data_IF_782336961550
#
_entry.id   IF_782336961550
#
_cell.length_a   1.000
_cell.length_b   1.000
_cell.length_c   1.000
_cell.angle_alpha   90.00
_cell.angle_beta   90.00
_cell.angle_gamma   90.00
#
_symmetry.space_group_name_H-M   'P 1'
#
loop_
_entity.id
_entity.type
_entity.pdbx_description
1 polymer ?
#
# COMPACT_ATOMS: atom_id res chain seq x y z
N UNK A 1 -7.84 24.12 8.20
CA UNK A 1 -7.42 22.76 7.43
C UNK A 1 -7.36 23.74 5.88
N UNK A 2 -7.10 22.45 5.01
CA UNK A 2 -6.61 23.37 3.98
C UNK A 2 -8.19 22.83 3.12
N UNK A 3 -8.79 23.74 2.31
CA UNK A 3 -9.94 23.37 1.74
C UNK A 3 -9.65 22.01 0.36
N UNK A 4 -7.89 21.64 0.19
CA UNK A 4 -7.82 20.32 -0.61
C UNK A 4 -8.24 19.13 0.31
N UNK A 5 -7.42 19.09 2.01
CA UNK A 5 -7.89 17.81 2.41
C UNK A 5 -9.26 17.58 2.76
N UNK A 6 -10.06 19.10 3.10
CA UNK A 6 -11.35 18.64 3.41
C UNK A 6 -12.30 17.96 2.66
N UNK A 7 -11.97 18.47 0.97
CA UNK A 7 -12.66 17.60 -0.31
C UNK A 7 -12.27 16.49 -0.08
N UNK A 8 -10.82 15.88 -0.17
CA UNK A 8 -10.55 14.55 -0.32
C UNK A 8 -11.60 13.63 0.68
N UNK A 9 -11.25 13.93 2.13
CA UNK A 9 -12.11 13.40 3.01
C UNK A 9 -13.69 12.86 2.39
N UNK A 10 -14.32 13.90 1.96
CA UNK A 10 -15.14 13.90 1.70
C UNK A 10 -15.74 12.78 0.57
N UNK A 11 -14.62 12.66 -0.41
CA UNK A 11 -14.45 11.59 -1.54
C UNK A 11 -14.42 10.33 -0.82
N UNK A 12 -13.92 9.48 0.41
CA UNK A 12 -14.21 8.13 0.79
C UNK A 12 -15.64 7.65 0.73
N UNK A 13 -15.82 6.77 0.25
CA UNK A 13 -17.06 6.00 0.17
C UNK A 13 -16.63 4.30 1.18
N UNK A 14 -17.97 3.86 1.80
CA UNK A 14 -17.94 2.61 2.16
C UNK A 14 -17.76 2.04 0.99
N UNK A 15 -17.04 0.50 1.02
CA UNK A 15 -17.27 -0.61 0.42
C UNK A 15 -18.77 -0.72 -0.53
N UNK A 16 -18.60 -1.31 -1.54
CA UNK A 16 -19.44 -1.55 -2.32
C UNK A 16 -20.08 -2.60 -2.17
N UNK A 17 -21.46 -2.83 -1.47
CA UNK A 17 -21.97 -4.03 -1.06
C UNK A 17 -22.70 -5.06 -2.17
N UNK A 18 -22.81 -4.28 -2.83
CA UNK A 18 -23.54 -5.36 -4.02
C UNK A 18 -22.38 -6.01 -4.87
N UNK A 19 -20.99 -5.17 -5.20
CA UNK A 19 -19.97 -6.36 -5.01
C UNK A 19 -19.54 -7.41 -4.54
N UNK A 20 -19.73 -6.38 -3.00
CA UNK A 20 -19.07 -7.50 -1.88
C UNK A 20 -19.88 -8.73 -2.16
N UNK A 21 -21.34 -8.93 -2.22
CA UNK A 21 -22.27 -9.57 -2.26
C UNK A 21 -22.02 -10.82 -3.17
N UNK A 22 -22.15 -10.36 -4.54
CA UNK A 22 -21.69 -10.73 -5.57
C UNK A 22 -20.49 -11.82 -5.69
N UNK A 23 -19.49 -11.42 -4.78
CA UNK A 23 -17.98 -11.86 -4.98
C UNK A 23 -18.25 -12.91 -4.02
N UNK A 24 -18.85 -12.94 -3.06
CA UNK A 24 -19.34 -14.18 -2.29
C UNK A 24 -19.58 -14.99 -2.80
N UNK A 25 -20.74 -14.69 -2.91
CA UNK A 25 -21.41 -15.74 -4.52
C UNK A 25 -20.84 -16.48 -5.40
N UNK A 26 -20.29 -15.69 -6.17
CA UNK A 26 -18.92 -15.90 -7.11
C UNK A 26 -17.97 -17.19 -6.28
N UNK A 27 -17.26 -16.83 -4.99
CA UNK A 27 -16.30 -17.66 -4.16
C UNK A 27 -16.64 -19.09 -4.07
N UNK A 28 -17.83 -18.77 -3.37
CA UNK A 28 -18.96 -20.00 -2.85
C UNK A 28 -19.02 -21.23 -4.14
N UNK A 29 -19.31 -20.63 -5.35
CA UNK A 29 -19.64 -21.38 -6.66
C UNK A 29 -18.24 -22.10 -7.36
N UNK A 30 -16.87 -21.74 -6.88
CA UNK A 30 -15.72 -21.96 -7.49
C UNK A 30 -15.54 -23.82 -7.09
N UNK A 31 -14.61 -24.55 -7.69
CA UNK A 31 -15.16 -25.62 -7.46
C UNK A 31 -13.06 -25.87 -6.09
N UNK A 32 -14.10 -25.69 -5.25
CA UNK A 32 -13.27 -25.65 -4.04
C UNK A 32 -14.23 -26.26 -3.00
N UNK A 33 -14.01 -26.72 -1.57
CA UNK A 33 -14.94 -26.48 -0.23
C UNK A 33 -15.32 -25.06 -0.08
N UNK A 34 -16.36 -24.77 0.15
CA UNK A 34 -16.38 -23.48 0.75
C UNK A 34 -15.63 -23.43 2.17
N UNK A 35 -15.04 -21.81 1.57
CA UNK A 35 -14.19 -21.06 2.49
C UNK A 35 -12.54 -22.01 2.50
N UNK A 36 -12.05 -22.84 1.69
CA UNK A 36 -10.95 -23.73 2.11
C UNK A 36 -9.55 -22.97 1.55
N UNK A 37 -10.05 -21.88 0.98
CA UNK A 37 -9.10 -20.92 0.84
C UNK A 37 -8.63 -19.83 1.80
N UNK A 38 -9.85 -20.07 2.89
CA UNK A 38 -9.49 -18.78 3.92
C UNK A 38 -9.78 -17.22 3.97
N UNK A 39 -8.43 -16.54 4.00
CA UNK A 39 -8.06 -15.29 4.26
C UNK A 39 -8.20 -14.79 2.65
N UNK A 40 -7.45 -15.76 1.49
CA UNK A 40 -7.46 -15.35 0.43
C UNK A 40 -8.88 -14.84 -0.49
N UNK A 41 -10.08 -16.18 0.10
CA UNK A 41 -11.19 -15.66 -0.26
C UNK A 41 -11.80 -13.81 0.48
N UNK A 42 -11.51 -14.16 1.52
CA UNK A 42 -11.45 -12.79 2.14
C UNK A 42 -11.10 -11.93 1.25
N UNK A 43 -9.84 -11.22 1.13
CA UNK A 43 -9.53 -10.72 0.27
C UNK A 43 -9.77 -10.42 -0.88
N UNK A 44 -9.76 -10.88 -1.70
CA UNK A 44 -10.82 -11.43 -2.82
C UNK A 44 -12.12 -10.39 -2.64
N UNK A 45 -12.95 -10.71 -2.32
CA UNK A 45 -14.09 -10.05 -1.64
C UNK A 45 -14.34 -8.58 -0.84
N UNK A 46 -13.37 -8.67 -0.31
CA UNK A 46 -12.48 -7.23 0.33
C UNK A 46 -12.34 -5.84 -0.87
N UNK A 47 -11.44 -6.72 -1.86
CA UNK A 47 -11.22 -5.88 -2.93
C UNK A 47 -12.00 -5.63 -3.70
N UNK A 48 -13.19 -6.72 -4.32
CA UNK A 48 -14.29 -6.61 -4.69
C UNK A 48 -14.82 -5.56 -4.58
N UNK A 49 -15.33 -4.74 -3.25
CA UNK A 49 -15.78 -4.13 -2.72
C UNK A 49 -14.94 -2.71 -2.61
N UNK A 50 -13.51 -2.68 -3.25
CA UNK A 50 -12.81 -1.55 -2.89
C UNK A 50 -13.36 -0.80 -4.16
N UNK A 51 -13.06 -2.15 -5.01
CA UNK A 51 -13.13 -1.78 -6.87
C UNK A 51 -14.04 -1.55 -7.17
N UNK A 52 -15.45 -2.19 -6.66
CA UNK A 52 -16.57 -2.32 -7.33
C UNK A 52 -16.93 -3.01 -8.42
N UNK A 53 -16.65 -4.14 -8.05
CA UNK A 53 -16.10 -5.06 -9.52
C UNK A 53 -16.03 -6.57 -8.79
N UNK A 54 -16.60 -7.41 -9.08
CA UNK A 54 -16.01 -8.99 -8.98
C UNK A 54 -14.93 -9.58 -9.08
N UNK A 55 -14.01 -9.20 -10.22
CA UNK A 55 -13.52 -9.68 -10.79
C UNK A 55 -12.65 -8.48 -11.65
N UNK A 56 -11.47 -8.17 -10.64
CA UNK A 56 -10.52 -7.08 -11.11
C UNK A 56 -8.52 -7.92 -11.27
N UNK A 57 -8.24 -7.16 -12.10
CA UNK A 57 -7.06 -7.06 -12.13
C UNK A 57 -6.12 -6.03 -11.04
N UNK A 58 -4.90 -6.10 -10.88
CA UNK A 58 -4.12 -5.45 -9.62
C UNK A 58 -3.08 -5.01 -10.25
N UNK A 59 -3.36 -3.97 -11.48
CA UNK A 59 -2.11 -3.02 -12.23
C UNK A 59 -1.83 -2.27 -11.68
N UNK A 60 -0.66 -1.89 -12.14
CA UNK A 60 -0.23 -0.30 -11.72
C UNK A 60 -0.28 0.14 -10.35
N UNK A 61 0.54 -1.50 -9.35
CA UNK A 61 1.05 -1.37 -8.52
C UNK A 61 1.93 0.34 -7.96
N UNK A 62 2.08 0.51 -6.89
CA UNK A 62 3.06 1.24 -6.42
C UNK A 62 3.06 1.31 -4.07
N UNK A 63 4.57 1.43 -4.51
CA UNK A 63 4.99 1.53 -2.97
C UNK A 63 5.57 2.83 -2.94
N UNK A 64 4.92 3.80 -1.87
CA UNK A 64 5.62 5.14 -1.45
C UNK A 64 6.32 5.21 -0.33
N UNK A 65 7.44 5.68 -0.61
CA UNK A 65 8.93 5.63 0.60
C UNK A 65 8.65 7.40 1.17
N UNK A 66 7.88 7.46 2.13
CA UNK A 66 8.13 8.99 2.45
C UNK A 66 9.49 8.98 3.24
N UNK A 67 10.58 9.93 3.13
CA UNK A 67 11.41 9.32 3.60
C UNK A 67 11.68 11.19 4.03
N UNK A 68 11.92 11.19 6.07
CA UNK A 68 11.90 12.25 6.47
C UNK A 68 12.91 12.42 7.74
N UNK A 69 13.90 13.06 8.33
CA UNK A 69 14.52 13.14 9.54
C UNK A 69 14.20 13.70 10.96
N UNK A 70 13.96 13.13 12.04
CA UNK A 70 13.41 13.47 13.27
C UNK A 70 14.53 14.03 14.32
N UNK A 71 14.37 15.50 14.55
CA UNK A 71 15.04 16.08 15.42
C UNK A 71 15.60 15.38 16.86
N UNK A 72 14.63 14.89 17.12
CA UNK A 72 14.94 13.62 18.47
C UNK A 72 16.33 12.97 18.68
N UNK A 73 17.11 12.74 17.27
CA UNK A 73 18.02 12.26 16.86
C UNK A 73 19.16 12.74 17.81
N UNK A 74 19.42 13.96 18.30
CA UNK A 74 20.04 14.54 18.85
C UNK A 74 20.40 14.21 20.62
N UNK A 75 19.17 13.56 20.95
CA UNK A 75 18.95 12.74 22.09
C UNK A 75 19.59 11.36 22.31
N UNK A 76 20.13 10.86 21.29
CA UNK A 76 21.11 9.60 21.06
C UNK A 76 19.76 8.13 21.19
N UNK A 77 18.73 8.40 20.79
CA UNK A 77 17.91 7.70 20.79
C UNK A 77 17.63 6.30 19.58
N UNK A 78 18.35 7.03 18.33
CA UNK A 78 18.65 5.99 17.27
C UNK A 78 19.92 5.42 17.41
N UNK A 79 20.20 3.87 16.71
CA UNK A 79 20.88 2.71 16.10
C UNK A 79 21.64 3.25 15.06
N UNK A 80 21.14 4.57 14.42
CA UNK A 80 22.00 5.07 13.52
C UNK A 80 22.17 6.67 12.98
N UNK A 81 23.06 7.06 12.94
CA UNK A 81 23.33 8.75 12.57
C UNK A 81 22.40 9.08 11.60
N UNK A 82 22.18 10.06 11.55
CA UNK A 82 21.13 11.43 11.58
C UNK A 82 20.90 11.08 9.52
N UNK A 83 22.66 11.07 9.26
CA UNK A 83 22.90 11.40 7.57
C UNK A 83 22.57 9.89 7.27
N UNK A 84 22.34 8.74 7.94
CA UNK A 84 22.16 7.35 7.20
C UNK A 84 20.33 7.49 5.92
N UNK A 85 19.86 8.47 6.80
CA UNK A 85 18.13 8.59 6.19
C UNK A 85 19.35 9.26 4.61
N UNK A 86 19.20 10.01 3.69
CA UNK A 86 19.80 10.81 2.55
C UNK A 86 20.60 9.50 2.05
N UNK A 87 21.18 8.92 2.71
CA UNK A 87 22.06 7.86 1.93
C UNK A 87 21.02 6.77 1.86
N UNK A 88 20.38 6.45 2.38
CA UNK A 88 19.05 5.54 2.34
C UNK A 88 17.92 5.77 1.08
N UNK A 89 17.34 7.06 1.55
CA UNK A 89 16.83 7.75 -0.14
C UNK A 89 18.49 7.25 -1.25
N UNK A 90 19.25 7.79 -1.72
CA UNK A 90 19.97 7.82 -2.78
C UNK A 90 19.92 6.05 -3.06
N UNK A 91 19.88 5.02 -1.84
CA UNK A 91 19.82 3.88 -2.44
C UNK A 91 18.43 3.59 -2.95
N UNK A 92 17.58 3.63 -2.55
CA UNK A 92 16.47 3.74 -3.15
C UNK A 92 16.01 3.89 -4.54
N UNK A 93 16.79 5.29 -4.67
CA UNK A 93 16.78 5.95 -6.19
C UNK A 93 17.61 5.00 -6.85
N UNK A 94 18.88 4.20 -6.53
CA UNK A 94 19.32 3.82 -7.10
C UNK A 94 18.75 2.05 -7.59
N UNK A 95 18.11 1.88 -6.42
CA UNK A 95 17.39 0.76 -7.00
C UNK A 95 17.91 -0.65 -6.31
N UNK A 96 19.04 -0.21 -4.98
CA UNK A 96 19.43 -1.07 -4.66
C UNK A 96 18.91 -1.59 -3.07
N UNK A 97 17.98 -1.03 -2.79
CA UNK A 97 17.53 -1.55 -1.12
C UNK A 97 16.43 -2.49 -1.32
N UNK A 98 16.24 -3.35 -0.80
CA UNK A 98 15.19 -4.14 -0.42
C UNK A 98 13.86 -4.48 -0.69
N UNK A 99 13.23 -3.14 -0.40
CA UNK A 99 12.37 -2.36 -0.93
C UNK A 99 11.86 -2.71 -2.59
N UNK A 100 13.35 -2.24 -2.77
CA UNK A 100 13.46 -2.25 -4.46
C UNK A 100 13.38 -3.72 -5.08
N UNK A 101 14.09 -4.58 -4.66
CA UNK A 101 13.99 -6.49 -4.68
C UNK A 101 12.69 -6.32 -5.18
N UNK A 102 12.29 -6.19 -3.41
CA UNK A 102 10.49 -6.84 -3.51
C UNK A 102 9.29 -6.36 -4.17
N UNK A 103 9.78 -4.30 -4.72
CA UNK A 103 9.22 -4.26 -5.77
C UNK A 103 8.85 -4.50 -7.16
N UNK A 104 9.92 -4.65 -7.55
CA UNK A 104 10.13 -5.62 -8.73
C UNK A 104 10.09 -7.11 -9.00
N UNK A 105 10.22 -7.88 -7.73
CA UNK A 105 9.71 -9.38 -7.81
C UNK A 105 7.55 -9.14 -8.08
N UNK A 106 7.13 -8.15 -7.81
CA UNK A 106 5.45 -7.95 -7.49
C UNK A 106 4.90 -6.94 -8.64
N UNK A 107 6.48 -6.26 -9.46
CA UNK A 107 5.44 -5.39 -10.32
C UNK A 107 4.98 -4.28 -9.83
N UNK A 108 5.52 -3.68 -9.02
CA UNK A 108 5.45 -2.21 -8.39
C UNK A 108 6.69 -1.41 -8.47
N UNK A 109 5.96 -0.07 -8.92
CA UNK A 109 7.09 1.17 -8.73
C UNK A 109 7.23 1.80 -7.21
N UNK A 110 8.45 2.14 -7.09
CA UNK A 110 8.60 2.61 -5.75
C UNK A 110 8.64 4.08 -5.82
N UNK A 111 7.77 4.79 -5.66
CA UNK A 111 7.98 6.43 -5.45
C UNK A 111 8.85 6.67 -4.05
N UNK A 112 9.52 7.68 -3.97
CA UNK A 112 10.37 8.15 -2.95
C UNK A 112 9.93 9.36 -2.97
N UNK A 113 9.58 10.00 -1.43
CA UNK A 113 8.64 11.31 -1.10
C UNK A 113 9.79 12.09 -0.57
N UNK A 114 10.62 12.94 -0.57
CA UNK A 114 11.15 13.65 0.44
C UNK A 114 10.18 14.77 1.56
N UNK A 115 10.35 14.13 2.48
CA UNK A 115 9.24 15.08 3.21
C UNK A 115 9.75 15.68 4.66
N UNK A 116 11.39 15.98 4.60
CA UNK A 116 12.32 16.61 5.31
C UNK A 116 13.33 15.86 5.73
N UNK A 117 14.09 15.49 4.69
CA UNK A 117 15.57 14.93 5.04
C UNK A 117 16.39 16.13 5.57
N UNK A 118 17.42 15.91 6.13
CA UNK A 118 18.34 16.99 6.50
C UNK A 118 19.69 16.93 5.73
#
# INVERSE_FOLDING_TARGET
MSDFLSRILTEIKPLDRKAIEAAKVRQDKLTKPKGSLGRLEELSIQVAGIKGKVIHSLEHKAIVTMAADHGVVSEGVSAYPQGVTGQMVCNFLSGGAGINILARFIGARVVVVDMGTV
#
